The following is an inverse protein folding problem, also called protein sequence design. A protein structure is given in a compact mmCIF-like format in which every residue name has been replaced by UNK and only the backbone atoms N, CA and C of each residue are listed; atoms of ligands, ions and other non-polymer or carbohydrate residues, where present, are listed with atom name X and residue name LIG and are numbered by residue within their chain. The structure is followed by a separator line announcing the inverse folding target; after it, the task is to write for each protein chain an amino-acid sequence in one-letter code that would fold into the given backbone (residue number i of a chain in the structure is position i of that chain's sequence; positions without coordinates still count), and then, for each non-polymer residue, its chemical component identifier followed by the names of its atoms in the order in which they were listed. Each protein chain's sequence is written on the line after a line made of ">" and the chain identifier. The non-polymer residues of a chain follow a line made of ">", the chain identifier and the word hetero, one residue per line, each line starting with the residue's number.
data_IF_447736297317
#
_entry.id   IF_447736297317
#
_cell.length_a   1.000
_cell.length_b   1.000
_cell.length_c   1.000
_cell.angle_alpha   90.00
_cell.angle_beta   90.00
_cell.angle_gamma   90.00
#
_symmetry.space_group_name_H-M   'P 1'
#
loop_
_entity.id
_entity.type
_entity.pdbx_description
1 polymer ?
#
# COMPACT_ATOMS: atom_id res chain seq x y z
N UNK A 1 22.92 -6.40 -5.44
CA UNK A 1 22.02 -7.29 -5.88
C UNK A 1 21.11 -6.54 -6.96
N UNK A 2 21.01 -6.35 -8.13
CA UNK A 2 20.19 -5.51 -9.19
C UNK A 2 18.37 -6.28 -8.46
N UNK A 3 17.54 -5.54 -8.40
CA UNK A 3 15.90 -5.94 -8.03
C UNK A 3 15.77 -5.93 -9.64
N UNK A 4 15.73 -7.39 -10.17
CA UNK A 4 15.45 -7.11 -11.64
C UNK A 4 14.04 -7.14 -11.79
N UNK A 5 13.15 -7.19 -10.88
CA UNK A 5 12.15 -7.12 -11.04
C UNK A 5 10.75 -5.53 -11.05
N UNK A 6 12.08 -4.62 -10.86
CA UNK A 6 11.79 -3.24 -10.78
C UNK A 6 12.85 -2.45 -12.49
N UNK A 7 13.42 -3.64 -12.92
CA UNK A 7 14.32 -3.27 -14.20
C UNK A 7 13.17 -2.96 -15.68
N UNK A 8 12.86 -2.28 -16.31
CA UNK A 8 12.24 -2.30 -17.29
C UNK A 8 13.49 -2.95 -18.46
N UNK A 9 12.86 -3.76 -19.25
CA UNK A 9 13.71 -4.08 -20.43
C UNK A 9 12.88 -3.80 -21.80
N UNK A 10 12.12 -3.71 -21.88
CA UNK A 10 10.72 -2.89 -22.63
C UNK A 10 9.57 -2.31 -22.20
N UNK A 11 8.80 -1.16 -23.14
CA UNK A 11 7.67 -0.47 -22.83
C UNK A 11 7.29 -0.66 -24.43
N UNK A 12 6.18 -0.34 -23.85
CA UNK A 12 5.20 -0.14 -25.60
C UNK A 12 4.05 0.34 -25.09
N UNK A 13 3.51 1.20 -25.82
CA UNK A 13 2.33 1.89 -25.43
C UNK A 13 1.37 1.37 -26.44
N UNK A 14 0.05 1.13 -25.51
CA UNK A 14 -1.48 0.81 -25.84
C UNK A 14 -2.04 1.59 -25.45
N UNK A 15 -2.62 2.10 -27.06
CA UNK A 15 -3.71 3.22 -26.27
C UNK A 15 -4.72 2.68 -26.02
N UNK A 16 -5.81 3.85 -25.44
CA UNK A 16 -4.83 5.42 -25.42
C UNK A 16 -4.49 5.45 -24.09
N UNK A 17 -4.13 5.04 -23.09
CA UNK A 17 -3.38 5.56 -22.08
C UNK A 17 -2.58 4.34 -21.31
N UNK A 18 -2.65 3.70 -21.91
CA UNK A 18 -2.23 2.05 -21.50
C UNK A 18 -0.44 1.96 -21.58
N UNK A 19 0.28 1.45 -20.56
CA UNK A 19 1.68 0.82 -21.11
C UNK A 19 1.29 -0.91 -21.04
N UNK A 20 2.38 -1.58 -21.91
CA UNK A 20 2.86 -2.41 -21.54
C UNK A 20 4.06 -2.71 -21.45
N UNK A 21 4.33 -3.04 -20.12
CA UNK A 21 5.84 -2.98 -19.24
C UNK A 21 6.42 -4.84 -19.40
N UNK A 22 7.57 -4.97 -19.91
CA UNK A 22 8.42 -6.16 -19.93
C UNK A 22 9.62 -5.57 -18.74
N UNK A 23 9.76 -6.43 -17.71
CA UNK A 23 10.62 -6.71 -16.67
C UNK A 23 11.88 -6.98 -16.68
N UNK A 24 12.90 -6.82 -16.46
CA UNK A 24 14.23 -8.15 -16.31
C UNK A 24 13.63 -9.51 -15.87
N UNK A 25 12.78 -9.59 -14.38
CA UNK A 25 12.61 -10.95 -14.48
C UNK A 25 11.92 -11.94 -14.84
N UNK A 26 11.68 -11.08 -16.07
CA UNK A 26 10.47 -11.82 -17.71
C UNK A 26 9.44 -11.76 -17.68
N UNK A 27 8.72 -11.01 -16.70
CA UNK A 27 7.27 -11.14 -16.22
C UNK A 27 7.18 -9.51 -17.11
N UNK A 28 5.73 -9.70 -17.85
CA UNK A 28 4.89 -8.32 -18.38
C UNK A 28 3.57 -7.80 -17.37
N UNK A 29 3.83 -6.81 -17.78
CA UNK A 29 2.34 -6.20 -17.14
C UNK A 29 1.40 -5.07 -18.09
N UNK A 30 0.26 -5.13 -18.56
CA UNK A 30 -0.34 -4.03 -18.99
C UNK A 30 -0.72 -3.15 -17.44
N UNK A 31 -0.57 -1.65 -17.63
CA UNK A 31 -1.01 -0.61 -16.71
C UNK A 31 -1.81 0.36 -17.44
N UNK A 32 -3.30 0.44 -16.78
CA UNK A 32 -3.24 1.85 -17.66
C UNK A 32 -3.48 2.88 -16.86
N UNK A 33 -2.61 4.16 -17.13
CA UNK A 33 -2.44 5.24 -16.44
C UNK A 33 -3.85 6.66 -16.51
N UNK A 34 -4.78 6.39 -17.12
CA UNK A 34 -6.16 7.56 -17.44
C UNK A 34 -6.12 7.91 -15.96
N UNK A 35 -6.07 6.97 -14.78
CA UNK A 35 -6.69 7.46 -13.41
C UNK A 35 -5.55 8.08 -12.88
N UNK A 36 -4.29 8.14 -13.07
CA UNK A 36 -3.52 9.09 -12.37
C UNK A 36 -3.22 10.07 -13.07
N UNK A 37 -3.05 9.97 -14.26
CA UNK A 37 -2.78 11.47 -15.00
C UNK A 37 -4.22 12.28 -14.98
N UNK A 38 -5.13 11.69 -14.47
CA UNK A 38 -6.28 12.60 -14.15
C UNK A 38 -6.50 13.43 -12.88
N UNK A 39 -5.72 12.49 -11.71
CA UNK A 39 -5.13 12.92 -10.51
C UNK A 39 -3.86 13.72 -10.23
N UNK A 40 -2.92 13.69 -10.87
CA UNK A 40 -2.08 15.07 -10.52
C UNK A 40 -1.34 15.80 -12.31
N UNK A 41 -1.68 16.59 -11.21
CA UNK A 41 -1.37 18.27 -12.32
C UNK A 41 0.07 18.15 -12.97
N UNK A 42 0.91 17.58 -12.48
CA UNK A 42 2.39 17.57 -13.37
C UNK A 42 2.27 15.97 -14.18
N UNK A 43 1.50 15.30 -14.45
CA UNK A 43 1.38 14.14 -15.57
C UNK A 43 0.15 14.82 -16.69
N UNK A 44 -0.67 16.16 -16.43
CA UNK A 44 -1.64 16.86 -17.06
C UNK A 44 -1.23 16.61 -18.78
N UNK A 45 -0.03 16.99 -19.21
CA UNK A 45 0.65 16.86 -20.63
C UNK A 45 0.74 15.11 -20.88
N UNK A 46 0.53 14.33 -20.22
CA UNK A 46 -0.17 12.96 -20.89
C UNK A 46 -1.08 12.46 -21.03
N UNK A 47 -2.03 13.61 -21.11
CA UNK A 47 -3.36 13.47 -21.74
C UNK A 47 -3.89 13.85 -23.11
N UNK A 48 -2.29 14.01 -23.64
CA UNK A 48 -2.43 14.27 -25.38
C UNK A 48 -1.37 12.61 -25.95
N UNK A 49 -2.41 11.79 -27.15
CA UNK A 49 -2.01 10.90 -27.07
C UNK A 49 -0.26 11.09 -28.14
N UNK A 50 -0.10 12.28 -28.35
CA UNK A 50 1.34 12.66 -29.06
C UNK A 50 2.38 12.66 -28.04
N UNK A 51 2.36 13.43 -26.94
CA UNK A 51 3.03 13.49 -25.74
C UNK A 51 3.24 11.67 -25.49
N UNK A 52 2.20 10.90 -24.75
CA UNK A 52 2.01 9.76 -24.33
C UNK A 52 2.85 8.98 -25.32
N UNK A 53 2.53 8.77 -26.37
CA UNK A 53 3.29 7.75 -27.24
C UNK A 53 5.15 8.11 -27.29
N UNK A 54 4.95 9.01 -26.71
CA UNK A 54 7.01 9.46 -26.48
C UNK A 54 7.54 8.48 -25.29
N UNK A 55 6.43 7.61 -24.70
CA UNK A 55 6.92 6.92 -23.48
C UNK A 55 8.16 5.59 -23.85
N UNK A 56 8.97 6.46 -23.28
CA UNK A 56 10.24 5.80 -23.08
C UNK A 56 10.96 5.05 -21.81
N UNK A 57 11.84 4.14 -21.99
CA UNK A 57 12.94 3.74 -20.39
C UNK A 57 13.73 4.74 -20.37
N UNK A 58 13.50 5.47 -19.20
CA UNK A 58 14.99 5.91 -18.43
C UNK A 58 16.42 5.22 -18.37
N UNK A 59 17.24 5.91 -18.08
CA UNK A 59 18.62 5.89 -18.54
C UNK A 59 19.28 4.28 -17.38
N UNK A 60 18.50 4.48 -16.31
CA UNK A 60 18.71 3.27 -15.58
C UNK A 60 17.72 2.26 -15.52
N UNK A 61 17.18 2.26 -16.28
CA UNK A 61 15.92 1.34 -16.73
C UNK A 61 14.72 0.98 -15.39
N UNK A 62 14.65 1.73 -14.76
CA UNK A 62 13.72 1.93 -13.79
C UNK A 62 12.89 2.95 -13.37
N UNK A 63 12.55 3.74 -14.95
CA UNK A 63 11.25 4.81 -14.52
C UNK A 63 11.28 4.43 -16.57
N UNK A 64 9.64 4.98 -16.52
CA UNK A 64 9.30 5.22 -17.80
C UNK A 64 9.32 7.03 -18.03
N UNK A 65 9.94 7.79 -19.03
CA UNK A 65 10.04 8.82 -18.84
C UNK A 65 9.47 9.01 -20.23
N UNK A 66 8.78 10.54 -20.26
CA UNK A 66 7.75 10.87 -21.67
C UNK A 66 8.29 12.06 -22.14
N UNK A 67 8.50 12.54 -23.54
CA UNK A 67 9.11 13.76 -24.17
C UNK A 67 10.23 14.05 -23.30
N UNK A 68 11.24 13.48 -22.74
CA UNK A 68 12.48 13.43 -22.65
C UNK A 68 12.75 14.90 -21.47
N UNK A 69 11.15 14.64 -20.61
CA UNK A 69 11.07 15.71 -19.54
C UNK A 69 11.44 15.16 -18.35
N UNK A 70 12.39 15.42 -17.49
CA UNK A 70 12.47 14.34 -15.97
C UNK A 70 11.36 15.23 -14.92
N UNK A 71 10.21 15.75 -15.55
CA UNK A 71 9.52 16.11 -15.07
C UNK A 71 7.98 14.66 -14.84
N UNK A 72 8.22 14.63 -16.03
CA UNK A 72 6.78 13.56 -16.64
C UNK A 72 7.81 12.01 -16.76
N UNK A 73 8.08 11.51 -15.53
CA UNK A 73 8.40 10.33 -15.40
C UNK A 73 7.77 9.66 -14.15
N UNK A 74 7.70 8.12 -14.44
CA UNK A 74 7.13 7.03 -13.17
C UNK A 74 7.81 6.02 -13.37
N UNK A 75 8.10 5.92 -11.61
CA UNK A 75 9.31 4.62 -11.36
C UNK A 75 8.69 3.66 -11.62
N UNK A 76 9.30 2.44 -12.01
CA UNK A 76 9.18 1.30 -12.70
C UNK A 76 8.41 -0.16 -11.82
N UNK A 77 8.40 0.41 -10.18
CA UNK A 77 8.20 0.16 -9.33
C UNK A 77 6.60 -0.10 -8.89
N UNK A 78 6.28 1.60 -8.65
CA UNK A 78 4.79 2.24 -8.47
C UNK A 78 4.33 1.78 -9.63
N UNK A 79 4.62 1.65 -11.10
CA UNK A 79 3.80 1.24 -12.40
C UNK A 79 3.60 -0.23 -11.95
N UNK A 80 4.80 -1.11 -11.76
CA UNK A 80 4.18 -2.67 -11.44
C UNK A 80 3.31 -2.94 -10.52
N UNK A 81 3.50 -1.98 -9.24
CA UNK A 81 2.43 -2.43 -8.29
C UNK A 81 1.12 -2.34 -8.51
N UNK A 82 0.71 -1.25 -9.29
CA UNK A 82 -0.53 -0.74 -9.93
C UNK A 82 -0.86 -1.31 -11.06
N UNK A 83 0.21 -1.88 -12.07
CA UNK A 83 -0.83 -3.38 -12.82
C UNK A 83 -1.02 -4.09 -11.78
N UNK A 84 -0.57 -4.98 -11.03
CA UNK A 84 -0.82 -5.73 -10.02
C UNK A 84 -1.89 -5.45 -9.31
N UNK A 85 -2.21 -4.07 -8.96
CA UNK A 85 -3.33 -3.72 -8.51
C UNK A 85 -4.86 -3.75 -9.31
N UNK A 86 -4.48 -3.50 -10.79
CA UNK A 86 -5.24 -2.90 -11.72
C UNK A 86 -6.25 -4.58 -11.75
N UNK A 87 -5.19 -5.75 -11.67
CA UNK A 87 -5.14 -6.73 -12.27
C UNK A 87 -5.91 -7.81 -11.01
N UNK A 88 -6.29 -7.28 -9.70
CA UNK A 88 -6.64 -7.83 -8.73
C UNK A 88 -5.95 -8.26 -7.87
N UNK A 89 -4.28 -8.56 -8.07
CA UNK A 89 -3.99 -9.18 -7.55
C UNK A 89 -3.12 -7.89 -6.10
N UNK A 90 -2.44 -8.84 -5.35
CA UNK A 90 -1.26 -8.11 -4.42
C UNK A 90 -0.27 -7.47 -4.66
N UNK A 91 -0.08 -6.32 -4.72
CA UNK A 91 1.05 -5.73 -4.63
C UNK A 91 2.11 -5.62 -3.65
N UNK A 92 3.25 -5.61 -3.68
CA UNK A 92 4.58 -5.46 -2.71
C UNK A 92 4.33 -4.19 -1.72
N UNK A 93 3.57 -2.65 -2.38
CA UNK A 93 3.26 -1.71 -1.61
C UNK A 93 2.16 -1.81 -0.79
N UNK A 94 1.45 -3.22 -0.82
CA UNK A 94 0.32 -3.36 -0.10
C UNK A 94 0.83 -3.70 1.47
N UNK A 95 1.95 -4.43 1.70
CA UNK A 95 2.91 -5.03 2.71
C UNK A 95 3.59 -4.28 3.26
N UNK A 96 4.12 -2.70 2.52
CA UNK A 96 4.77 -1.49 2.97
C UNK A 96 3.80 -0.37 3.33
N UNK A 97 2.66 -0.45 2.84
CA UNK A 97 1.48 0.49 3.50
C UNK A 97 1.12 -0.17 4.71
N UNK A 98 0.66 -1.15 4.57
CA UNK A 98 0.59 -1.49 5.94
C UNK A 98 0.98 -1.91 6.87
N UNK A 99 2.35 -2.23 7.12
CA UNK A 99 3.34 -1.58 8.37
C UNK A 99 3.08 0.00 8.54
N UNK A 100 3.41 0.78 7.50
CA UNK A 100 3.48 1.98 7.69
C UNK A 100 2.11 2.40 8.24
N UNK A 101 1.13 1.97 8.05
CA UNK A 101 -0.31 2.48 8.71
C UNK A 101 -0.22 2.23 10.26
N UNK A 102 0.25 0.71 10.62
CA UNK A 102 0.39 0.38 11.79
C UNK A 102 1.63 0.27 12.58
N UNK A 103 2.10 1.40 12.40
CA UNK A 103 4.14 1.36 12.82
C UNK A 103 4.66 -0.04 13.08
N UNK A 104 4.82 -1.01 12.40
CA UNK A 104 5.64 -2.15 12.53
C UNK A 104 6.69 -2.37 11.73
N UNK A 105 7.19 -2.91 12.74
CA UNK A 105 8.74 -2.96 12.10
C UNK A 105 8.96 -4.32 11.15
N UNK A 106 9.72 -4.72 10.40
CA UNK A 106 9.81 -6.03 9.52
C UNK A 106 9.75 -7.59 10.63
N UNK A 107 10.38 -6.97 11.54
CA UNK A 107 10.33 -8.29 12.89
C UNK A 107 9.10 -8.68 13.03
N UNK A 108 8.52 -7.33 13.85
CA UNK A 108 7.02 -7.39 14.63
C UNK A 108 5.86 -7.54 13.37
N UNK A 109 5.77 -7.23 11.94
CA UNK A 109 4.78 -7.79 11.06
C UNK A 109 4.93 -9.30 10.80
N UNK A 110 6.28 -9.79 10.20
CA UNK A 110 6.08 -11.10 10.38
C UNK A 110 5.94 -12.34 11.38
N UNK A 111 5.99 -11.38 12.67
CA UNK A 111 5.92 -12.27 14.20
C UNK A 111 4.25 -12.75 14.13
N UNK A 112 3.38 -10.87 13.72
CA UNK A 112 2.18 -11.03 13.46
C UNK A 112 1.50 -11.96 12.69
N UNK A 113 2.09 -11.94 11.22
CA UNK A 113 1.18 -12.79 10.15
C UNK A 113 1.99 -14.07 10.16
N UNK A 114 2.31 -14.81 11.50
CA UNK A 114 3.17 -16.35 11.75
C UNK A 114 3.92 -16.11 10.54
N UNK A 115 5.26 -15.66 9.66
CA UNK A 115 5.63 -15.64 8.26
C UNK A 115 7.61 -15.38 8.80
N UNK A 116 8.43 -16.11 8.20
CA UNK A 116 9.72 -15.64 8.28
C UNK A 116 9.97 -14.26 7.87
N UNK A 117 10.63 -14.02 8.85
CA UNK A 117 10.99 -12.23 8.63
C UNK A 117 11.46 -12.08 7.06
N UNK A 118 12.67 -13.08 6.71
CA UNK A 118 12.95 -13.29 5.44
C UNK A 118 11.67 -13.19 4.08
N UNK A 119 11.04 -14.27 4.30
CA UNK A 119 9.73 -14.24 3.77
C UNK A 119 8.91 -12.97 3.17
N UNK A 120 8.75 -12.28 4.26
CA UNK A 120 8.10 -11.02 4.72
C UNK A 120 8.55 -10.08 3.98
N UNK A 121 10.17 -9.74 3.46
CA UNK A 121 11.08 -8.91 3.05
C UNK A 121 11.00 -9.32 1.37
N UNK A 122 11.09 -10.75 0.93
CA UNK A 122 10.83 -10.95 -0.43
C UNK A 122 9.25 -10.49 -0.74
N UNK A 123 8.44 -10.81 -0.36
CA UNK A 123 7.04 -9.61 -0.79
C UNK A 123 7.09 -8.35 -0.97
N UNK A 124 7.74 -7.61 0.23
CA UNK A 124 8.02 -6.51 0.89
C UNK A 124 8.67 -6.06 -0.32
N UNK A 125 9.87 -6.66 -0.84
CA UNK A 125 10.67 -6.16 -2.39
C UNK A 125 9.98 -6.20 -3.39
N UNK A 126 9.07 -6.76 -3.65
CA UNK A 126 8.63 -7.81 -4.92
C UNK A 126 9.40 -8.75 -5.00
N UNK A 127 10.09 -9.02 -4.95
CA UNK A 127 10.71 -10.40 -5.55
C UNK A 127 10.07 -11.57 -5.45
N UNK A 128 8.78 -11.75 -4.75
CA UNK A 128 8.04 -12.50 -4.75
C UNK A 128 7.12 -12.19 -4.32
N UNK A 129 5.65 -12.72 -5.73
CA UNK A 129 4.32 -11.98 -5.21
C UNK A 129 3.89 -12.68 -3.85
N UNK A 130 2.72 -11.34 -4.13
CA UNK A 130 2.04 -11.64 -2.35
C UNK A 130 0.99 -12.77 -2.41
N UNK A 131 0.82 -13.34 -1.67
CA UNK A 131 -0.24 -14.48 -1.80
C UNK A 131 -1.12 -13.73 -1.38
N UNK A 132 -2.38 -14.41 -1.79
CA UNK A 132 -3.60 -13.85 -1.29
C UNK A 132 -3.99 -14.49 0.23
N UNK A 133 -3.74 -15.08 0.82
CA UNK A 133 -3.49 -15.68 2.01
C UNK A 133 -2.63 -14.44 3.08
N UNK A 134 -1.64 -14.24 2.41
CA UNK A 134 -0.90 -13.14 3.53
C UNK A 134 -1.84 -11.37 3.21
N UNK A 135 -2.44 -11.24 2.59
CA UNK A 135 -3.22 -10.43 2.21
C UNK A 135 -4.51 -10.21 3.06
N UNK A 136 -5.31 -11.69 3.19
CA UNK A 136 -6.41 -12.08 3.80
C UNK A 136 -5.90 -12.06 5.46
N UNK A 137 -4.58 -12.47 6.23
CA UNK A 137 -4.36 -12.79 7.25
C UNK A 137 -4.09 -10.52 7.57
N UNK A 138 -3.58 -10.49 6.67
CA UNK A 138 -3.15 -8.62 7.09
C UNK A 138 -4.49 -8.15 7.67
N UNK A 139 -5.50 -8.14 6.80
CA UNK A 139 -6.83 -7.65 6.63
C UNK A 139 -7.75 -8.26 8.28
N UNK A 140 -7.38 -9.43 8.54
CA UNK A 140 -7.91 -10.34 9.87
C UNK A 140 -7.27 -10.00 11.04
N UNK A 141 -5.94 -9.70 10.74
CA UNK A 141 -5.35 -8.92 11.69
C UNK A 141 -6.19 -7.54 12.11
N UNK A 142 -6.23 -6.59 11.41
CA UNK A 142 -6.56 -5.44 11.32
C UNK A 142 -8.17 -5.44 12.04
N UNK A 143 -9.04 -6.56 11.51
CA UNK A 143 -10.17 -6.86 12.42
C UNK A 143 -10.23 -7.57 13.49
N UNK A 144 -9.06 -7.79 13.74
CA UNK A 144 -8.77 -8.91 15.52
C UNK A 144 -8.66 -7.45 16.11
N UNK A 145 -7.87 -6.51 15.91
CA UNK A 145 -7.20 -5.14 16.61
C UNK A 145 -8.36 -4.30 17.44
N UNK A 146 -9.21 -4.26 15.79
CA UNK A 146 -10.35 -3.28 15.84
C UNK A 146 -11.30 -3.92 17.12
N UNK A 147 -11.56 -4.89 16.97
CA UNK A 147 -12.20 -5.67 18.06
C UNK A 147 -12.08 -6.37 19.38
N UNK A 148 -11.14 -5.90 19.73
CA UNK A 148 -10.29 -5.94 21.03
C UNK A 148 -10.21 -4.06 21.41
N UNK A 149 -9.95 -3.51 20.72
CA UNK A 149 -10.31 -1.85 21.02
C UNK A 149 -11.29 -1.25 20.72
N UNK A 150 -12.87 -1.92 20.74
CA UNK A 150 -13.73 -2.27 20.48
C UNK A 150 -14.01 -2.27 22.05
N UNK A 151 -14.06 -3.53 22.61
CA UNK A 151 -14.31 -4.14 23.43
C UNK A 151 -13.72 -3.57 24.81
N UNK A 152 -12.38 -3.16 25.12
CA UNK A 152 -11.72 -2.46 25.80
C UNK A 152 -12.11 -0.62 25.79
N UNK A 153 -12.76 -0.28 24.90
CA UNK A 153 -13.68 0.83 25.70
C UNK A 153 -14.31 1.05 25.50
N UNK A 154 -16.17 -0.29 25.54
CA UNK A 154 -16.73 -0.97 26.45
C UNK A 154 -16.64 -1.00 28.13
N UNK A 155 -15.64 -1.37 28.25
CA UNK A 155 -15.29 -1.88 29.81
C UNK A 155 -14.85 -0.81 30.28
N UNK A 156 -13.91 0.14 29.52
CA UNK A 156 -13.61 1.49 30.67
C UNK A 156 -14.91 2.07 30.81
N UNK A 157 -16.12 2.44 29.90
CA UNK A 157 -17.09 3.04 29.90
C UNK A 157 -18.10 2.65 30.94
N UNK A 158 -17.80 1.25 31.35
CA UNK A 158 -18.49 0.91 32.50
C UNK A 158 -18.05 0.60 33.76
N UNK A 159 -16.58 0.78 33.63
CA UNK A 159 -15.78 1.19 34.88
C UNK A 159 -15.58 2.22 35.44
N UNK A 160 -16.38 3.37 34.36
CA UNK A 160 -16.35 5.02 34.92
C UNK A 160 -17.56 5.11 35.05
N UNK A 161 -18.91 4.18 34.94
CA UNK A 161 -20.59 4.92 35.59
C UNK A 161 -20.06 3.97 37.01
N UNK A 162 -19.58 2.99 36.95
CA UNK A 162 -19.75 2.81 38.48
C UNK A 162 -18.92 3.51 39.38
N UNK A 163 -17.96 4.40 39.20
CA UNK A 163 -17.03 5.08 39.85
C UNK A 163 -18.24 6.37 40.38
N UNK A 164 -18.76 6.74 39.22
CA UNK A 164 -19.06 8.03 39.27
C UNK A 164 -20.43 7.88 40.32
N UNK A 165 -21.16 6.44 40.23
CA UNK A 165 -22.19 6.39 41.15
C UNK A 165 -21.83 6.29 42.32
N UNK A 166 -20.71 5.92 42.53
CA UNK A 166 -19.90 5.99 44.06
C UNK A 166 -19.34 7.13 44.77
N UNK A 167 -19.26 7.82 44.10
CA UNK A 167 -18.69 9.42 44.23
C UNK A 167 -20.09 10.41 44.28
N UNK A 168 -21.16 10.20 43.74
CA UNK A 168 -22.50 10.39 43.52
C UNK A 168 -23.36 10.69 44.89
N UNK A 169 -23.12 9.24 45.53
CA UNK A 169 -23.60 8.95 46.49
C UNK A 169 -23.00 9.02 47.98
N UNK A 170 -21.85 9.85 47.78
CA UNK A 170 -20.51 10.00 48.58
C UNK A 170 -21.38 11.97 49.61
N UNK A 171 -22.02 12.88 49.11
CA UNK A 171 -22.36 14.28 49.36
C UNK A 171 -23.54 14.60 50.20
N UNK A 172 -24.42 12.70 50.27
CA UNK A 172 -25.31 13.08 51.26
C UNK A 172 -25.36 12.53 52.90
N UNK A 173 -24.75 13.31 53.49
CA UNK A 173 -24.23 13.30 54.60
C UNK A 173 -23.94 14.52 55.97
N UNK A 174 -24.63 15.12 56.01
CA UNK A 174 -24.85 15.67 57.60
C UNK A 174 -25.20 17.08 57.82
N UNK A 175 -26.51 17.60 58.12
CA UNK A 175 -26.96 18.48 58.62
C UNK A 175 -27.42 17.85 60.44
N UNK A 176 -26.44 18.23 61.61
CA UNK A 176 -27.14 18.29 62.36
C UNK A 176 -27.32 19.66 62.86
N UNK A 177 -28.46 19.21 64.46
CA UNK A 177 -28.66 20.46 64.63
C UNK A 177 -27.93 21.23 65.86
#
# INVERSE_FOLDING_TARGET
>A
MTNKQFQLTEVAVVAPASLLLTFADGLQFTVALDEIIGKHTTLAPLADPEVFATAAIGEWKDTVIWAGDDNLELAADNLRARAVEQAGECSHELIWNWMAKHELTLDRAAQELGLSRRMLAYYRSGEKPVPKTVALAMKGWEALRLAEARANSASRRTSGKYTDSLVGAGHARKKRA
#
